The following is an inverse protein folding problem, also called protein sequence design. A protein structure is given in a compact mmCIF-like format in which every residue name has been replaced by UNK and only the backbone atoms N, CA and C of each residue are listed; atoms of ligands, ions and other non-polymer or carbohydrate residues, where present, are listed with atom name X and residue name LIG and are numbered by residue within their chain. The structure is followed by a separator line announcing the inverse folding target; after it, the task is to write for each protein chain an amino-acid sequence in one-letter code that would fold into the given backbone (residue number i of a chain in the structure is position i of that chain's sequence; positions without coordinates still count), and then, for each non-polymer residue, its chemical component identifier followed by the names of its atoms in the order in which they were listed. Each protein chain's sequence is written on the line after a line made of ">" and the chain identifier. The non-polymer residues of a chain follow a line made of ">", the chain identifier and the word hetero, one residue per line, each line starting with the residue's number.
data_IF_126907771349
#
_entry.id   IF_126907771349
#
_cell.length_a   1.000
_cell.length_b   1.000
_cell.length_c   1.000
_cell.angle_alpha   90.00
_cell.angle_beta   90.00
_cell.angle_gamma   90.00
#
_symmetry.space_group_name_H-M   'P 1'
#
loop_
_entity.id
_entity.type
_entity.pdbx_description
1 polymer ?
#
# COMPACT_ATOMS: atom_id res chain seq x y z
N UNK A 1 14.99 -31.79 -13.22
CA UNK A 1 15.03 -30.50 -12.08
C UNK A 1 13.67 -30.57 -11.91
N UNK A 2 13.09 -30.45 -10.74
CA UNK A 2 11.53 -30.35 -9.88
C UNK A 2 10.74 -29.28 -10.58
N UNK A 3 9.82 -29.03 -11.59
CA UNK A 3 9.21 -27.98 -12.05
C UNK A 3 8.15 -27.59 -11.19
N UNK A 4 8.67 -26.59 -10.09
CA UNK A 4 7.62 -25.87 -9.04
C UNK A 4 7.08 -25.32 -10.17
N UNK A 5 6.09 -25.31 -11.54
CA UNK A 5 4.81 -24.85 -12.18
C UNK A 5 4.01 -24.52 -11.68
N UNK A 6 3.25 -24.44 -10.92
CA UNK A 6 1.74 -23.78 -10.22
C UNK A 6 2.03 -23.43 -8.80
N UNK A 7 2.21 -22.51 -8.83
CA UNK A 7 2.71 -21.37 -7.68
C UNK A 7 1.82 -20.13 -6.79
N UNK A 8 0.80 -20.04 -8.09
CA UNK A 8 -0.17 -19.01 -7.49
C UNK A 8 -1.37 -19.50 -8.62
N UNK A 9 -2.52 -19.22 -8.24
CA UNK A 9 -3.85 -18.66 -9.26
C UNK A 9 -3.65 -17.37 -9.69
N UNK A 10 -4.50 -17.41 -10.63
CA UNK A 10 -4.61 -15.91 -11.60
C UNK A 10 -5.01 -14.93 -10.19
N UNK A 11 -5.76 -15.27 -9.10
CA UNK A 11 -5.89 -14.62 -8.26
C UNK A 11 -5.25 -14.48 -7.22
N UNK A 12 -4.45 -15.18 -6.40
CA UNK A 12 -3.09 -14.95 -5.94
C UNK A 12 -2.08 -14.04 -6.59
N UNK A 13 -1.80 -13.77 -7.72
CA UNK A 13 -0.95 -13.47 -8.42
C UNK A 13 -1.33 -11.76 -8.47
N UNK A 14 -2.47 -11.65 -8.59
CA UNK A 14 -3.16 -10.25 -9.18
C UNK A 14 -3.12 -10.00 -7.69
N UNK A 15 -3.65 -10.38 -6.19
CA UNK A 15 -3.32 -10.27 -4.58
C UNK A 15 -1.40 -9.45 -4.29
N UNK A 16 -0.70 -10.15 -5.21
CA UNK A 16 0.41 -10.19 -4.71
C UNK A 16 0.71 -9.09 -5.71
N UNK A 17 0.50 -8.51 -6.98
CA UNK A 17 0.41 -7.57 -7.73
C UNK A 17 0.18 -6.32 -7.19
N UNK A 18 -1.25 -6.55 -6.67
CA UNK A 18 -2.00 -5.42 -5.96
C UNK A 18 -1.03 -5.04 -4.62
N UNK A 19 -0.86 -6.21 -3.59
CA UNK A 19 -0.04 -5.43 -2.49
C UNK A 19 1.42 -4.85 -2.64
N UNK A 20 2.08 -5.28 -3.61
CA UNK A 20 3.10 -4.97 -4.35
C UNK A 20 3.75 -3.68 -5.00
N UNK A 21 2.10 -3.21 -5.64
CA UNK A 21 1.89 -1.91 -6.05
C UNK A 21 1.22 -1.00 -4.85
N UNK A 22 0.36 -1.38 -3.64
CA UNK A 22 0.64 -0.46 -2.90
C UNK A 22 1.70 -0.19 -2.10
N UNK A 23 2.37 -1.30 -1.52
CA UNK A 23 3.72 -0.93 -0.95
C UNK A 23 4.86 -0.11 -1.85
N UNK A 24 4.71 -0.09 -3.14
CA UNK A 24 5.65 0.93 -3.93
C UNK A 24 5.11 2.29 -4.01
N UNK A 25 3.79 2.23 -3.61
CA UNK A 25 3.70 3.86 -3.31
C UNK A 25 3.38 4.23 -2.19
N UNK A 26 3.89 3.52 -1.04
CA UNK A 26 4.09 3.51 -0.24
C UNK A 26 5.42 4.26 0.26
N UNK A 27 6.51 3.47 -0.35
CA UNK A 27 7.76 4.01 -0.30
C UNK A 27 8.24 4.75 -1.37
N UNK A 28 7.03 6.00 -1.89
CA UNK A 28 7.37 6.60 -3.14
C UNK A 28 7.71 8.34 -1.69
N UNK A 29 9.01 8.42 -1.47
CA UNK A 29 9.13 9.38 -0.86
C UNK A 29 9.93 10.68 -1.82
N UNK A 30 9.75 10.54 -2.86
CA UNK A 30 9.62 11.88 -3.53
C UNK A 30 7.85 12.64 -3.55
N UNK A 31 7.02 11.53 -4.01
CA UNK A 31 5.66 11.98 -3.95
C UNK A 31 5.17 12.22 -2.73
N UNK A 32 5.51 11.55 -0.94
CA UNK A 32 5.24 12.11 -0.44
C UNK A 32 5.77 13.51 0.28
N UNK A 33 7.12 13.81 0.04
CA UNK A 33 7.50 15.21 0.06
C UNK A 33 6.79 16.43 -1.22
N UNK A 34 6.54 15.96 -1.78
CA UNK A 34 6.25 16.80 -2.89
C UNK A 34 4.24 17.80 -2.87
N UNK A 35 3.46 16.50 -2.32
CA UNK A 35 2.13 16.08 -2.43
C UNK A 35 1.60 15.39 -1.55
N UNK A 36 2.04 15.80 -0.02
CA UNK A 36 1.48 14.87 0.89
C UNK A 36 0.25 14.15 0.94
N UNK A 37 -1.32 14.63 0.73
CA UNK A 37 -2.11 14.50 0.27
C UNK A 37 -2.42 14.18 -0.47
N UNK A 38 -2.05 14.04 -1.63
CA UNK A 38 -2.43 13.23 -2.60
C UNK A 38 -1.78 11.80 -2.77
N UNK A 39 -1.18 11.44 -2.15
CA UNK A 39 0.05 10.52 -1.81
C UNK A 39 -1.03 9.71 -1.37
N UNK A 40 -1.50 10.22 0.49
CA UNK A 40 -2.52 9.76 1.24
C UNK A 40 -3.69 9.47 0.47
N UNK A 41 -4.38 10.23 -0.22
CA UNK A 41 -5.19 9.47 -1.52
C UNK A 41 -5.47 8.44 -2.10
N UNK A 42 -4.15 8.64 -2.69
CA UNK A 42 -3.84 7.31 -3.70
C UNK A 42 -3.58 6.12 -2.97
N UNK A 43 -2.80 6.32 -1.68
CA UNK A 43 -2.98 4.83 -0.96
C UNK A 43 -4.00 4.01 -0.15
N UNK A 44 -5.20 5.02 0.14
CA UNK A 44 -6.38 5.10 0.37
C UNK A 44 -7.46 4.02 -0.99
N UNK A 45 -7.31 5.00 -1.83
CA UNK A 45 -7.69 4.40 -2.82
C UNK A 45 -7.11 2.93 -3.51
N UNK A 46 -5.85 2.66 -3.38
CA UNK A 46 -5.61 1.46 -3.71
C UNK A 46 -6.15 0.38 -2.40
N UNK A 47 -5.85 0.95 -1.12
CA UNK A 47 -6.85 0.19 -0.12
C UNK A 47 -8.13 -0.44 -0.43
N UNK A 48 -8.83 0.65 -0.82
CA UNK A 48 -10.37 0.68 -1.16
C UNK A 48 -10.55 -0.69 -2.44
N UNK A 49 -9.43 -0.78 -3.63
CA UNK A 49 -9.59 -1.25 -4.98
C UNK A 49 -9.02 -2.61 -4.30
N UNK A 50 -8.30 -3.13 -3.08
CA UNK A 50 -7.62 -4.11 -2.86
C UNK A 50 -9.10 -4.68 -1.82
N UNK A 51 -10.07 -4.51 -0.87
CA UNK A 51 -11.05 -4.56 -0.51
C UNK A 51 -12.06 -4.85 -1.55
N UNK A 52 -12.19 -4.28 -2.74
CA UNK A 52 -13.32 -4.61 -3.73
C UNK A 52 -13.22 -5.84 -4.50
N UNK A 53 -11.92 -6.02 -4.74
CA UNK A 53 -11.20 -7.67 -5.38
C UNK A 53 -11.55 -7.99 -4.25
N UNK A 54 -11.88 -8.59 -3.24
CA UNK A 54 -11.71 -9.63 -2.27
C UNK A 54 -10.70 -9.87 -2.14
N UNK A 55 -9.41 -8.70 -2.34
CA UNK A 55 -7.95 -9.22 -2.05
C UNK A 55 -7.55 -9.24 -0.98
N UNK A 56 -8.23 -8.22 -0.11
CA UNK A 56 -8.03 -8.11 1.37
C UNK A 56 -8.87 -8.54 2.48
N UNK A 57 -8.76 -8.95 3.34
CA UNK A 57 -10.29 -9.34 4.47
C UNK A 57 -10.00 -7.50 5.30
N UNK A 58 -11.34 -7.56 5.98
CA UNK A 58 -11.55 -6.17 6.57
C UNK A 58 -10.45 -5.99 7.52
N UNK A 59 -9.61 -6.70 8.48
CA UNK A 59 -8.74 -6.50 9.14
C UNK A 59 -7.00 -6.37 8.40
N UNK A 60 -6.87 -7.27 7.05
CA UNK A 60 -6.11 -6.89 6.54
C UNK A 60 -5.88 -4.96 5.70
N UNK A 61 -7.14 -4.49 5.15
CA UNK A 61 -7.32 -2.92 4.55
C UNK A 61 -7.27 -2.01 6.19
N UNK A 62 -7.92 -2.40 7.31
CA UNK A 62 -8.06 -1.41 8.42
C UNK A 62 -6.22 -1.61 8.60
N UNK A 63 -5.22 -2.18 8.67
CA UNK A 63 -3.93 -2.32 8.70
C UNK A 63 -3.00 -1.62 7.45
N UNK A 64 -3.56 -1.38 6.36
CA UNK A 64 -3.24 -0.65 5.12
C UNK A 64 -3.87 0.61 5.30
N UNK A 65 -4.72 0.77 5.65
CA UNK A 65 -5.37 2.24 5.89
C UNK A 65 -4.51 2.87 7.10
N UNK A 66 -4.33 2.18 8.43
CA UNK A 66 -3.41 2.72 9.75
C UNK A 66 -1.99 2.92 8.61
N UNK A 67 -1.50 2.45 8.51
CA UNK A 67 -0.25 2.07 7.61
C UNK A 67 0.14 3.59 7.07
N UNK A 68 -0.23 3.72 5.78
CA UNK A 68 -0.86 5.02 5.13
C UNK A 68 -1.16 6.54 5.87
N UNK A 69 -1.67 6.23 7.04
CA UNK A 69 -2.12 7.13 7.90
C UNK A 69 -0.95 7.55 8.60
N UNK A 70 0.03 6.47 8.87
CA UNK A 70 0.92 6.95 9.90
C UNK A 70 2.32 7.29 8.82
N UNK A 71 2.00 7.16 7.77
CA UNK A 71 3.29 8.00 6.39
C UNK A 71 2.72 8.99 5.91
N UNK A 72 1.38 9.26 6.08
CA UNK A 72 1.11 10.71 5.57
C UNK A 72 1.51 11.76 7.21
N UNK A 73 0.82 10.96 8.56
CA UNK A 73 1.62 11.81 9.37
C UNK A 73 3.21 11.67 9.62
N UNK A 74 3.89 11.26 9.10
CA UNK A 74 5.55 11.56 9.36
C UNK A 74 5.55 12.21 7.91
N UNK A 75 4.78 12.40 7.15
CA UNK A 75 5.36 13.13 5.76
C UNK A 75 4.98 14.51 6.49
N UNK A 76 3.42 14.82 6.85
CA UNK A 76 3.01 16.27 7.34
C UNK A 76 3.35 16.78 8.57
N UNK A 77 4.30 15.50 9.62
CA UNK A 77 4.32 16.13 10.69
C UNK A 77 6.51 16.59 10.75
N UNK A 78 6.42 16.63 9.90
CA UNK A 78 7.82 17.49 9.23
C UNK A 78 8.92 16.62 10.16
N UNK A 79 8.75 15.14 10.48
CA UNK A 79 9.40 14.51 11.39
C UNK A 79 11.19 14.41 11.19
N UNK A 80 11.56 15.31 10.62
CA UNK A 80 13.11 16.01 10.45
C UNK A 80 13.01 17.34 10.88
N UNK A 81 12.46 17.98 11.90
CA UNK A 81 11.84 19.21 12.61
C UNK A 81 12.01 19.00 14.26
N UNK A 82 12.34 18.54 14.59
CA UNK A 82 12.61 18.18 15.95
C UNK A 82 14.11 17.85 16.51
N UNK A 83 15.38 18.33 16.30
CA UNK A 83 16.50 18.40 16.91
C UNK A 83 16.69 19.71 17.49
#
# INVERSE_FOLDING_TARGET
>A
MKTCKRVFSAAQEAKLRAYDHWHLTLEDCKLRRDCPDAYHDELLRQADELDRLGVVTWQEWRELRIAADQAYLRAVAGADYHD
#
